data_IF_722888910100
#
_entry.id   IF_722888910100
#
_cell.length_a   1.000
_cell.length_b   1.000
_cell.length_c   1.000
_cell.angle_alpha   90.00
_cell.angle_beta   90.00
_cell.angle_gamma   90.00
#
_symmetry.space_group_name_H-M   'P 1'
#
loop_
_entity.id
_entity.type
_entity.pdbx_description
1 polymer ?
#
# COMPACT_ATOMS: atom_id res chain seq x y z
N UNK A 1 17.09 30.94 -32.65
CA UNK A 1 18.03 29.71 -32.59
C UNK A 1 19.10 30.08 -31.61
N UNK A 2 19.69 29.35 -30.97
CA UNK A 2 20.77 30.07 -29.95
C UNK A 2 22.07 29.90 -30.77
N UNK A 3 22.36 31.34 -30.42
CA UNK A 3 23.75 31.91 -30.39
C UNK A 3 25.05 31.81 -29.59
N UNK A 4 24.65 31.62 -28.25
CA UNK A 4 25.04 31.79 -27.22
C UNK A 4 24.39 31.21 -25.95
N UNK A 5 25.54 30.48 -25.32
CA UNK A 5 24.93 29.35 -24.30
C UNK A 5 26.36 29.99 -23.13
N UNK A 6 25.86 30.27 -21.41
CA UNK A 6 27.19 31.15 -20.92
C UNK A 6 27.01 30.27 -19.37
N UNK A 7 27.88 29.28 -19.15
CA UNK A 7 27.84 28.33 -18.24
C UNK A 7 28.91 29.27 -16.85
N UNK A 8 28.14 29.08 -15.79
CA UNK A 8 29.05 29.63 -14.35
C UNK A 8 28.24 29.40 -12.96
N UNK A 9 29.59 28.54 -12.29
CA UNK A 9 29.28 28.22 -10.91
C UNK A 9 28.13 26.99 -10.75
N UNK A 10 28.58 25.92 -11.82
CA UNK A 10 27.75 24.78 -11.54
C UNK A 10 28.70 23.46 -11.93
N UNK A 11 28.70 23.06 -11.51
CA UNK A 11 29.58 21.24 -11.37
C UNK A 11 31.09 22.03 -11.72
N UNK A 12 31.61 21.64 -12.85
CA UNK A 12 33.02 21.65 -13.74
C UNK A 12 32.59 23.53 -13.97
N UNK A 13 31.99 24.05 -14.35
CA UNK A 13 31.94 25.44 -14.69
C UNK A 13 32.34 26.48 -13.50
N UNK A 14 33.24 26.43 -13.22
CA UNK A 14 33.75 27.48 -11.78
C UNK A 14 33.95 28.81 -12.30
N UNK A 15 34.40 29.14 -13.36
CA UNK A 15 34.53 30.60 -14.13
C UNK A 15 33.29 30.53 -14.61
N UNK A 16 32.93 31.93 -15.35
CA UNK A 16 32.02 32.18 -16.86
C UNK A 16 32.98 31.48 -17.96
N UNK A 17 31.75 30.51 -18.76
CA UNK A 17 32.81 29.73 -19.84
C UNK A 17 31.39 29.62 -20.88
N UNK A 18 31.76 30.27 -22.13
CA UNK A 18 30.65 30.90 -23.15
C UNK A 18 31.27 30.01 -24.46
N UNK A 19 30.17 29.12 -24.72
CA UNK A 19 29.90 28.42 -26.46
C UNK A 19 29.17 29.48 -26.95
N UNK A 20 29.96 30.07 -28.00
CA UNK A 20 28.99 30.80 -28.75
C UNK A 20 29.16 30.23 -30.39
N UNK A 21 28.15 30.31 -31.31
CA UNK A 21 27.78 29.78 -32.48
C UNK A 21 26.79 30.35 -33.52
N UNK A 22 27.19 30.20 -34.49
CA UNK A 22 26.29 30.87 -35.86
C UNK A 22 25.30 30.01 -36.23
N UNK A 23 26.09 28.27 -36.33
CA UNK A 23 26.02 27.38 -36.89
C UNK A 23 24.80 26.60 -36.55
N UNK A 24 23.93 25.75 -37.44
CA UNK A 24 22.51 25.63 -37.65
C UNK A 24 23.32 24.28 -36.76
N UNK A 25 24.24 23.75 -36.64
CA UNK A 25 24.37 21.88 -36.27
C UNK A 25 25.94 22.66 -35.68
N UNK A 26 26.12 21.91 -34.14
CA UNK A 26 26.72 21.72 -33.34
C UNK A 26 27.37 20.74 -32.49
N UNK A 27 28.23 20.16 -32.56
CA UNK A 27 29.13 19.31 -31.84
C UNK A 27 30.12 19.89 -31.08
N UNK A 28 29.60 19.15 -29.90
CA UNK A 28 30.62 19.24 -29.10
C UNK A 28 31.03 18.17 -28.07
N UNK A 29 32.09 17.98 -27.85
CA UNK A 29 32.81 16.86 -27.64
C UNK A 29 33.92 17.45 -26.82
N UNK A 30 34.26 15.88 -25.76
CA UNK A 30 35.67 16.72 -24.79
C UNK A 30 35.72 14.96 -23.96
N UNK A 31 36.65 14.90 -23.18
CA UNK A 31 36.64 13.86 -22.15
C UNK A 31 35.47 13.63 -21.28
N UNK A 32 35.24 12.67 -20.51
CA UNK A 32 34.61 12.31 -19.44
C UNK A 32 34.67 13.54 -18.46
N UNK A 33 33.31 14.07 -17.61
CA UNK A 33 33.87 14.97 -16.68
C UNK A 33 34.06 16.55 -17.18
N UNK A 34 34.32 16.93 -18.67
CA UNK A 34 34.21 17.92 -18.99
C UNK A 34 33.14 18.96 -18.74
N UNK A 35 32.34 18.38 -18.45
CA UNK A 35 30.99 19.67 -18.13
C UNK A 35 29.69 19.27 -19.80
N UNK A 36 30.07 18.38 -20.30
CA UNK A 36 29.07 18.56 -21.55
C UNK A 36 27.51 17.90 -21.25
N UNK A 37 27.69 17.19 -20.20
CA UNK A 37 25.97 16.51 -19.94
C UNK A 37 25.52 18.00 -18.63
N UNK A 38 26.25 18.89 -18.26
CA UNK A 38 25.75 20.17 -17.73
C UNK A 38 25.25 20.90 -18.67
N UNK A 39 25.86 21.00 -19.64
CA UNK A 39 24.93 21.92 -20.70
C UNK A 39 23.67 21.42 -21.45
N UNK A 40 23.54 19.74 -21.48
CA UNK A 40 22.44 18.85 -21.73
C UNK A 40 21.15 19.13 -20.83
N UNK A 41 21.41 19.46 -19.34
CA UNK A 41 20.86 19.66 -18.39
C UNK A 41 19.89 21.32 -18.43
N UNK A 42 21.31 21.98 -18.62
CA UNK A 42 21.03 23.49 -18.74
C UNK A 42 19.15 23.79 -19.69
N UNK A 43 19.89 23.23 -20.99
CA UNK A 43 18.76 23.31 -21.94
C UNK A 43 17.35 22.60 -21.55
N UNK A 44 17.79 21.10 -21.03
CA UNK A 44 16.45 20.98 -20.41
C UNK A 44 15.81 21.34 -19.49
N UNK A 45 16.46 22.23 -18.94
CA UNK A 45 15.53 23.10 -17.52
C UNK A 45 16.57 24.12 -16.87
N UNK A 46 16.05 25.57 -17.94
CA UNK A 46 16.54 26.93 -17.21
C UNK A 46 15.90 27.46 -16.04
N UNK A 47 15.40 27.35 -15.49
CA UNK A 47 14.82 27.58 -14.59
C UNK A 47 15.17 26.83 -12.89
N UNK A 48 16.38 25.98 -13.28
CA UNK A 48 16.35 25.08 -12.10
C UNK A 48 17.35 26.23 -11.45
N UNK A 49 17.54 26.27 -9.63
CA UNK A 49 18.10 27.16 -9.27
C UNK A 49 19.64 26.55 -9.13
N UNK A 50 20.02 25.47 -9.66
CA UNK A 50 21.62 25.13 -9.77
C UNK A 50 22.07 25.53 -11.02
N UNK A 51 21.08 26.49 -12.00
CA UNK A 51 21.43 27.73 -13.14
C UNK A 51 21.40 28.85 -12.78
N UNK A 52 21.11 28.99 -12.24
CA UNK A 52 20.66 30.77 -11.67
C UNK A 52 21.60 31.90 -12.41
N UNK A 53 22.76 31.12 -12.44
CA UNK A 53 24.53 32.27 -13.20
C UNK A 53 24.69 31.48 -14.53
N UNK A 54 23.81 30.96 -15.31
CA UNK A 54 23.85 30.90 -16.22
C UNK A 54 22.82 31.39 -16.97
N UNK A 55 23.30 31.42 -18.73
CA UNK A 55 22.29 32.14 -19.74
C UNK A 55 22.15 31.52 -20.99
N UNK A 56 20.75 31.72 -21.37
CA UNK A 56 21.12 31.27 -23.09
C UNK A 56 20.81 32.43 -23.82
N UNK A 57 21.48 33.05 -25.04
CA UNK A 57 21.03 33.91 -26.32
C UNK A 57 20.43 33.15 -27.21
N UNK A 58 19.12 34.18 -28.26
CA UNK A 58 19.27 33.51 -29.69
C UNK A 58 17.93 32.89 -29.38
N UNK A 59 17.30 32.74 -28.65
CA UNK A 59 15.92 32.29 -28.60
C UNK A 59 14.64 33.59 -28.37
N UNK A 60 13.67 33.26 -29.25
CA UNK A 60 12.53 34.52 -28.85
C UNK A 60 11.55 33.42 -28.33
N UNK A 61 10.79 32.66 -28.80
CA UNK A 61 9.52 31.92 -28.98
C UNK A 61 9.87 30.10 -28.89
N UNK A 62 10.95 29.45 -29.24
CA UNK A 62 11.17 28.69 -29.90
C UNK A 62 10.96 27.52 -28.34
N UNK A 63 10.67 26.45 -28.63
CA UNK A 63 10.61 25.22 -27.43
C UNK A 63 11.74 24.60 -28.07
N UNK A 64 12.66 24.22 -26.48
CA UNK A 64 13.87 23.43 -26.53
C UNK A 64 13.66 21.97 -26.27
N UNK A 65 13.68 21.24 -27.21
CA UNK A 65 13.77 19.47 -26.68
C UNK A 65 15.35 18.76 -25.97
N UNK A 66 15.10 18.22 -25.03
CA UNK A 66 15.69 17.80 -24.10
C UNK A 66 16.01 16.33 -24.46
N UNK A 67 16.84 15.89 -25.50
CA UNK A 67 17.28 14.36 -25.57
C UNK A 67 18.42 14.47 -24.89
N UNK A 68 18.47 13.41 -23.38
CA UNK A 68 19.52 13.21 -22.65
C UNK A 68 19.16 12.11 -21.54
N UNK A 69 19.76 11.74 -20.90
CA UNK A 69 20.14 10.62 -19.75
C UNK A 69 18.30 10.98 -18.71
N UNK A 70 18.66 12.35 -18.28
CA UNK A 70 17.20 12.77 -17.57
C UNK A 70 15.94 12.21 -17.96
N UNK A 71 15.90 13.06 -19.40
CA UNK A 71 14.87 12.29 -20.48
C UNK A 71 14.12 11.08 -20.65
N UNK A 72 15.15 9.78 -20.22
CA UNK A 72 15.10 8.88 -20.84
C UNK A 72 14.55 8.15 -19.48
N UNK A 73 15.85 8.35 -18.09
CA UNK A 73 14.98 8.25 -16.91
C UNK A 73 13.54 8.54 -16.50
N UNK A 74 13.41 9.57 -16.97
CA UNK A 74 12.16 10.45 -16.38
C UNK A 74 10.75 9.30 -17.43
N UNK A 75 10.90 9.40 -18.58
CA UNK A 75 10.19 9.18 -20.14
C UNK A 75 9.82 7.22 -20.13
N UNK A 76 11.12 6.49 -19.69
CA UNK A 76 11.15 5.16 -20.21
C UNK A 76 11.78 4.49 -18.99
N UNK A 77 10.70 3.63 -18.37
CA UNK A 77 10.69 2.85 -17.11
C UNK A 77 11.19 1.52 -17.91
N UNK A 78 12.26 1.07 -17.82
CA UNK A 78 11.88 -0.66 -17.86
C UNK A 78 11.32 -1.62 -16.35
N UNK A 79 10.01 -1.68 -17.52
CA UNK A 79 9.37 -3.20 -16.89
C UNK A 79 9.89 -4.34 -16.66
N UNK A 80 10.55 -4.78 -15.89
CA UNK A 80 10.95 -6.18 -15.44
C UNK A 80 10.34 -7.63 -16.21
N UNK A 81 9.29 -6.84 -16.43
CA UNK A 81 8.21 -7.79 -17.62
C UNK A 81 8.64 -7.55 -19.01
N UNK A 82 9.13 -6.94 -19.56
CA UNK A 82 9.46 -7.17 -20.61
C UNK A 82 10.79 -5.94 -21.28
N UNK A 83 12.11 -6.74 -21.69
CA UNK A 83 13.00 -5.88 -22.41
C UNK A 83 12.62 -5.52 -23.46
N UNK A 84 12.98 -4.12 -23.84
CA UNK A 84 12.77 -3.74 -25.63
C UNK A 84 11.32 -2.81 -25.70
N UNK A 85 10.30 -2.96 -24.40
CA UNK A 85 9.12 -2.39 -24.42
C UNK A 85 9.33 -0.76 -23.65
N UNK A 86 9.39 0.30 -24.20
CA UNK A 86 9.43 1.43 -23.85
C UNK A 86 7.64 2.03 -23.37
N UNK A 87 7.20 2.60 -22.75
CA UNK A 87 6.38 2.71 -22.26
C UNK A 87 6.51 4.14 -21.95
N UNK A 88 5.81 5.24 -22.84
CA UNK A 88 5.66 6.94 -23.01
C UNK A 88 5.26 7.18 -22.08
N UNK A 89 5.34 8.31 -21.48
CA UNK A 89 4.71 9.42 -19.97
C UNK A 89 4.96 8.92 -18.92
N UNK A 90 4.71 9.85 -18.23
CA UNK A 90 5.32 9.71 -16.28
C UNK A 90 3.91 9.55 -15.59
N UNK A 91 2.66 9.79 -16.28
CA UNK A 91 1.50 9.87 -15.69
C UNK A 91 1.25 8.74 -15.68
N UNK A 92 1.46 7.62 -16.68
CA UNK A 92 1.06 6.49 -17.18
C UNK A 92 2.07 5.28 -16.19
N UNK A 93 3.44 6.07 -15.24
CA UNK A 93 4.14 5.01 -14.61
C UNK A 93 3.63 5.78 -13.02
N UNK A 94 3.35 6.88 -12.54
CA UNK A 94 2.49 7.04 -11.21
C UNK A 94 1.44 6.22 -10.84
N UNK A 95 0.62 5.99 -12.49
CA UNK A 95 -0.89 5.30 -11.94
C UNK A 95 -0.55 3.86 -11.72
N UNK A 96 -0.03 3.24 -12.92
CA UNK A 96 0.47 2.08 -12.53
C UNK A 96 1.48 1.89 -11.01
N UNK A 97 2.19 2.20 -10.96
CA UNK A 97 2.62 2.01 -9.07
C UNK A 97 1.45 2.07 -8.37
N UNK A 98 0.92 3.19 -7.96
CA UNK A 98 -0.15 3.17 -7.60
C UNK A 98 -1.30 2.12 -7.48
N UNK A 99 -1.79 1.69 -8.99
CA UNK A 99 -2.41 0.62 -9.40
C UNK A 99 -1.56 -0.92 -8.61
N UNK A 100 -0.53 -1.35 -8.39
CA UNK A 100 0.34 -2.07 -7.87
C UNK A 100 0.23 -1.86 -6.48
N UNK A 101 0.56 -0.67 -5.72
CA UNK A 101 -0.06 -0.39 -4.23
C UNK A 101 -1.05 -1.41 -4.23
N UNK A 102 -2.42 -0.36 -4.25
CA UNK A 102 -3.62 -0.67 -4.03
C UNK A 102 -4.42 -2.28 -4.38
N UNK A 103 -3.35 -2.99 -5.20
CA UNK A 103 -3.61 -4.15 -5.46
C UNK A 103 -3.37 -5.32 -4.18
N UNK A 104 -1.65 -5.03 -3.86
CA UNK A 104 -1.18 -5.06 -2.87
C UNK A 104 -1.81 -5.37 -1.64
N UNK A 105 -2.48 -3.91 -1.17
CA UNK A 105 -3.03 -3.59 -0.33
C UNK A 105 -4.30 -4.09 -0.25
N UNK A 106 -5.13 -4.36 -1.01
CA UNK A 106 -6.64 -5.12 -1.18
C UNK A 106 -6.31 -6.84 -1.07
N UNK A 107 -4.83 -7.43 -1.53
CA UNK A 107 -4.56 -8.32 -1.25
C UNK A 107 -4.11 -8.98 0.58
N UNK A 108 -3.85 -7.81 1.03
CA UNK A 108 -3.74 -7.99 2.82
C UNK A 108 -5.00 -7.71 3.32
N UNK A 109 -5.44 -6.78 2.72
CA UNK A 109 -7.19 -6.89 3.77
C UNK A 109 -7.94 -8.00 2.75
N UNK A 110 -8.18 -8.53 2.06
CA UNK A 110 -8.69 -10.13 1.81
C UNK A 110 -8.09 -11.09 2.53
N UNK A 111 -7.18 -11.40 2.68
CA UNK A 111 -6.14 -12.02 3.74
C UNK A 111 -6.66 -11.78 4.89
N UNK A 112 -6.29 -10.78 5.83
CA UNK A 112 -7.34 -10.24 7.24
C UNK A 112 -8.29 -10.48 7.46
N UNK A 113 -9.49 -10.66 6.28
CA UNK A 113 -10.84 -10.93 6.60
C UNK A 113 -10.68 -12.26 6.91
N UNK A 114 -10.22 -12.94 5.71
CA UNK A 114 -10.50 -14.16 5.10
C UNK A 114 -10.02 -15.38 6.89
N UNK A 115 -9.22 -14.27 7.75
CA UNK A 115 -8.43 -14.85 9.10
C UNK A 115 -9.36 -14.62 9.80
N UNK A 116 -9.91 -13.20 10.14
CA UNK A 116 -11.30 -12.74 11.49
C UNK A 116 -12.11 -13.87 11.11
N UNK A 117 -12.52 -13.94 9.72
CA UNK A 117 -13.85 -14.77 9.65
C UNK A 117 -13.44 -15.85 10.26
N UNK A 118 -12.99 -16.99 9.48
CA UNK A 118 -12.13 -17.74 10.18
C UNK A 118 -12.19 -18.14 12.06
N UNK A 119 -11.45 -17.38 12.69
CA UNK A 119 -11.48 -17.08 13.67
C UNK A 119 -12.84 -17.05 14.42
N UNK A 120 -13.80 -15.88 13.79
CA UNK A 120 -15.17 -15.96 14.38
C UNK A 120 -16.14 -17.12 13.94
N UNK A 121 -16.15 -18.25 12.98
CA UNK A 121 -16.88 -19.39 12.76
C UNK A 121 -16.08 -20.12 13.95
N UNK A 122 -14.52 -20.27 14.70
CA UNK A 122 -14.61 -21.22 15.73
C UNK A 122 -14.54 -20.95 16.83
N UNK A 123 -15.02 -19.55 17.09
CA UNK A 123 -15.44 -18.99 18.43
C UNK A 123 -17.23 -19.22 18.54
N UNK A 124 -17.66 -19.17 17.05
CA UNK A 124 -19.57 -19.23 17.24
C UNK A 124 -19.52 -20.93 17.29
N UNK A 125 -18.69 -21.67 16.74
CA UNK A 125 -18.72 -23.04 17.35
C UNK A 125 -17.96 -23.77 18.75
N UNK A 126 -17.55 -22.98 19.13
CA UNK A 126 -16.76 -23.34 20.44
C UNK A 126 -17.94 -23.06 21.69
N UNK A 127 -18.56 -21.96 21.50
CA UNK A 127 -19.81 -21.23 22.06
C UNK A 127 -20.91 -22.34 21.81
N UNK A 128 -21.04 -22.99 21.01
CA UNK A 128 -22.42 -23.65 20.79
C UNK A 128 -22.06 -24.98 21.33
N UNK A 129 -20.89 -25.65 21.42
CA UNK A 129 -20.25 -26.61 21.94
C UNK A 129 -20.33 -26.72 23.45
N UNK A 130 -19.90 -25.51 24.12
CA UNK A 130 -19.45 -24.90 25.75
C UNK A 130 -21.67 -25.01 25.90
N UNK A 131 -22.42 -24.75 25.45
CA UNK A 131 -23.62 -24.18 25.36
C UNK A 131 -24.15 -26.05 25.18
N UNK A 132 -24.00 -26.82 24.95
CA UNK A 132 -24.48 -28.37 24.19
C UNK A 132 -23.82 -29.15 25.25
N UNK A 133 -22.53 -28.88 26.07
CA UNK A 133 -21.84 -29.66 27.01
C UNK A 133 -22.26 -29.26 28.92
N UNK A 134 -23.00 -27.87 28.52
CA UNK A 134 -23.13 -27.32 29.72
C UNK A 134 -24.89 -27.82 30.21
N UNK A 135 -25.63 -27.78 29.05
CA UNK A 135 -26.78 -28.41 29.12
C UNK A 135 -26.98 -29.73 29.38
N UNK A 136 -26.01 -30.90 28.45
CA UNK A 136 -25.71 -32.00 28.79
C UNK A 136 -25.29 -32.42 30.59
N UNK A 137 -24.71 -31.51 30.70
CA UNK A 137 -24.41 -31.96 32.48
C UNK A 137 -25.04 -31.74 33.28
N UNK A 138 -26.00 -30.71 32.77
CA UNK A 138 -27.29 -30.04 34.01
C UNK A 138 -27.97 -31.39 33.75
N UNK A 139 -28.60 -31.74 32.56
CA UNK A 139 -29.30 -32.95 32.07
C UNK A 139 -28.84 -34.55 32.86
N UNK A 140 -27.66 -34.72 33.00
CA UNK A 140 -27.08 -36.09 33.80
C UNK A 140 -27.63 -35.69 35.44
N UNK A 141 -27.02 -34.44 35.87
CA UNK A 141 -27.26 -34.59 36.92
C UNK A 141 -28.05 -34.52 37.67
N UNK A 142 -29.59 -34.30 37.06
CA UNK A 142 -31.11 -34.43 36.84
C UNK A 142 -31.23 -36.11 36.70
N UNK A 143 -31.28 -36.52 35.78
CA UNK A 143 -31.14 -37.90 35.64
C UNK A 143 -30.57 -39.10 36.79
N UNK A 144 -29.08 -38.32 37.23
CA UNK A 144 -28.55 -39.30 38.63
C UNK A 144 -29.40 -38.99 40.14
N UNK A 145 -30.16 -37.80 40.01
CA UNK A 145 -31.14 -37.42 41.37
C UNK A 145 -32.52 -37.93 41.10
N UNK A 146 -33.06 -37.68 40.39
CA UNK A 146 -34.54 -38.21 39.57
C UNK A 146 -35.36 -38.93 40.67
N UNK A 147 -34.28 -40.38 41.12
CA UNK A 147 -34.70 -41.21 41.97
C UNK A 147 -35.18 -40.67 43.65
N UNK A 148 -33.84 -39.75 43.46
CA UNK A 148 -34.14 -39.46 45.57
C UNK A 148 -34.84 -38.34 45.67
N UNK A 149 -35.04 -37.65 44.64
CA UNK A 149 -35.77 -36.43 44.67
C UNK A 149 -37.14 -36.21 43.32
N UNK A 150 -38.37 -37.37 43.22
CA UNK A 150 -39.00 -37.44 42.58
C UNK A 150 -40.01 -36.25 42.66
N UNK A 151 -40.65 -35.58 43.79
CA UNK A 151 -41.38 -34.30 43.76
C UNK A 151 -40.70 -33.02 43.11
N UNK A 152 -39.47 -33.00 43.76
CA UNK A 152 -38.68 -32.27 42.84
C UNK A 152 -38.74 -32.06 40.98
N UNK A 153 -38.84 -32.88 40.58
CA UNK A 153 -38.78 -33.78 39.08
C UNK A 153 -40.05 -33.58 38.61
N UNK A 154 -40.86 -33.57 39.47
CA UNK A 154 -42.87 -34.62 38.93
C UNK A 154 -42.48 -33.01 37.50
N UNK A 155 -43.21 -33.34 36.43
CA UNK A 155 -43.91 -32.20 35.70
C UNK A 155 -42.90 -31.85 34.72
N UNK A 156 -41.53 -31.69 34.93
CA UNK A 156 -40.14 -31.21 35.52
C UNK A 156 -38.98 -32.14 34.02
N UNK A 157 -39.70 -33.01 33.37
CA UNK A 157 -39.32 -34.15 32.50
C UNK A 157 -39.10 -34.28 30.93
N UNK A 158 -39.73 -33.11 29.96
CA UNK A 158 -40.20 -33.18 29.35
C UNK A 158 -38.67 -33.02 27.62
N UNK A 159 -38.23 -32.51 27.88
CA UNK A 159 -36.83 -32.35 27.17
C UNK A 159 -35.28 -31.25 28.25
N UNK A 160 -34.34 -32.02 27.84
CA UNK A 160 -33.19 -31.09 28.19
C UNK A 160 -33.29 -29.58 28.02
N UNK A 161 -33.95 -29.16 26.95
CA UNK A 161 -34.47 -27.27 26.85
C UNK A 161 -35.00 -26.52 27.84
N UNK A 162 -36.19 -27.40 28.19
CA UNK A 162 -37.57 -27.01 29.39
C UNK A 162 -36.79 -27.45 30.49
N UNK A 163 -36.02 -28.32 31.12
CA UNK A 163 -35.25 -28.51 32.09
C UNK A 163 -33.91 -27.24 32.81
N UNK A 164 -33.30 -27.35 31.27
CA UNK A 164 -32.76 -25.95 31.65
C UNK A 164 -33.28 -24.38 31.83
N UNK A 165 -33.91 -24.31 31.03
CA UNK A 165 -34.68 -22.95 31.58
C UNK A 165 -35.38 -22.84 32.83
N UNK A 166 -35.95 -24.06 33.36
CA UNK A 166 -36.50 -24.42 34.72
C UNK A 166 -35.24 -23.71 35.84
N UNK A 167 -34.38 -24.80 35.58
CA UNK A 167 -33.21 -24.07 36.56
C UNK A 167 -32.17 -23.00 36.11
N UNK A 168 -32.38 -22.75 35.54
CA UNK A 168 -31.47 -21.45 35.25
C UNK A 168 -31.32 -20.44 36.13
N UNK A 169 -32.74 -19.47 36.05
CA UNK A 169 -33.11 -18.75 37.50
C UNK A 169 -32.72 -18.96 38.86
N UNK A 170 -32.70 -20.34 38.85
CA UNK A 170 -32.30 -20.85 40.45
C UNK A 170 -30.87 -20.81 40.41
N UNK A 171 -30.10 -21.32 39.24
CA UNK A 171 -28.54 -20.94 39.42
C UNK A 171 -28.12 -19.79 39.95
N UNK A 172 -29.07 -18.73 38.95
CA UNK A 172 -28.28 -17.33 39.31
C UNK A 172 -28.89 -16.95 40.58
N UNK A 173 -30.27 -17.17 41.66
CA UNK A 173 -30.04 -17.02 42.88
C UNK A 173 -29.12 -17.68 44.19
N UNK A 174 -28.77 -18.74 43.41
CA UNK A 174 -27.34 -19.58 44.35
C UNK A 174 -25.95 -19.02 43.95
N UNK A 175 -25.71 -18.94 42.76
CA UNK A 175 -24.92 -18.01 42.41
C UNK A 175 -24.72 -16.51 41.79
N UNK A 176 -25.01 -15.79 42.59
CA UNK A 176 -25.58 -14.12 42.47
C UNK A 176 -24.13 -13.78 41.27
N UNK A 177 -23.00 -14.24 41.54
CA UNK A 177 -21.61 -13.66 41.49
C UNK A 177 -21.22 -13.83 39.35
N UNK A 178 -21.85 -14.75 38.73
CA UNK A 178 -21.30 -15.55 37.73
C UNK A 178 -22.26 -14.11 36.66
N UNK A 179 -22.04 -13.25 36.99
CA UNK A 179 -22.86 -12.36 35.80
C UNK A 179 -21.92 -11.27 34.98
N UNK A 180 -20.89 -11.83 33.85
CA UNK A 180 -20.19 -11.42 32.81
C UNK A 180 -20.93 -11.68 31.72
#
# INVERSE_FOLDING_TARGET
MITKISMKNVASYKDETTLETNKRINLIYGLNGAGKTQISKFLANQEDENFKDCNIKGLSNEEILVYNQDFIEKNFYDTDKQQGIFTLSEENISVKQEIENLQKELMELKSRQDKIKGELEEKQEGITKIESDFRDSVWKIKQNHSDNFKDFFEGKMGSKESFLKFIEPKIKEVFPLIAI
#
